data_IF_814375591862
#
_entry.id   IF_814375591862
#
_cell.length_a   1.000
_cell.length_b   1.000
_cell.length_c   1.000
_cell.angle_alpha   90.00
_cell.angle_beta   90.00
_cell.angle_gamma   90.00
#
_symmetry.space_group_name_H-M   'P 1'
#
loop_
_entity.id
_entity.type
_entity.pdbx_description
1 polymer ?
#
# COMPACT_ATOMS: atom_id res chain seq x y z
N UNK A 1 -10.92 -5.98 29.98
CA UNK A 1 -11.19 -6.60 28.96
C UNK A 1 -10.68 -5.43 27.92
N UNK A 2 -10.16 -5.62 27.13
CA UNK A 2 -9.85 -4.47 25.66
C UNK A 2 -8.37 -5.07 25.42
N UNK A 3 -8.53 -5.84 24.65
CA UNK A 3 -7.45 -6.70 24.04
C UNK A 3 -7.14 -5.82 22.14
N UNK A 4 -6.30 -4.90 22.87
CA UNK A 4 -5.69 -4.17 21.86
C UNK A 4 -4.95 -4.75 20.86
N UNK A 5 -5.21 -5.94 20.38
CA UNK A 5 -4.44 -6.83 18.99
C UNK A 5 -4.24 -5.73 17.68
N UNK A 6 -3.25 -4.82 18.06
CA UNK A 6 -2.76 -3.90 17.80
C UNK A 6 -1.95 -5.26 16.16
N UNK A 7 -2.69 -5.04 15.49
CA UNK A 7 -2.21 -6.24 14.10
C UNK A 7 -0.95 -5.26 13.80
N UNK A 8 0.37 -5.42 14.90
CA UNK A 8 1.70 -5.71 14.25
C UNK A 8 1.51 -6.00 12.75
N UNK A 9 1.64 -5.98 11.39
CA UNK A 9 1.21 -6.22 10.30
C UNK A 9 2.97 -6.03 10.47
N UNK A 10 3.40 -7.27 10.12
CA UNK A 10 5.34 -7.39 9.96
C UNK A 10 5.77 -7.14 9.01
N UNK A 11 5.44 -5.85 8.50
CA UNK A 11 5.95 -5.47 7.00
C UNK A 11 7.54 -5.48 7.45
N UNK A 12 7.68 -6.37 7.42
CA UNK A 12 9.50 -6.71 7.84
C UNK A 12 9.90 -8.16 7.09
N UNK A 13 10.90 -8.10 6.16
CA UNK A 13 11.22 -9.69 5.44
C UNK A 13 12.12 -10.70 6.61
N UNK A 14 12.01 -10.43 7.31
CA UNK A 14 12.90 -11.09 8.43
C UNK A 14 12.58 -12.60 8.45
N UNK A 15 11.88 -12.88 7.58
CA UNK A 15 11.36 -14.33 6.96
C UNK A 15 12.05 -14.90 6.13
N UNK A 16 12.50 -13.68 5.17
CA UNK A 16 13.48 -14.29 3.76
C UNK A 16 14.82 -13.73 4.14
N UNK A 17 15.67 -14.71 3.96
CA UNK A 17 17.05 -15.23 4.23
C UNK A 17 17.78 -14.06 3.15
N UNK A 18 17.72 -12.54 3.69
CA UNK A 18 18.37 -11.88 2.24
C UNK A 18 19.84 -11.77 2.71
N UNK A 19 20.51 -11.38 1.56
CA UNK A 19 21.97 -11.26 1.66
C UNK A 19 22.13 -9.59 2.27
N UNK A 20 23.23 -9.50 2.43
CA UNK A 20 23.64 -7.92 2.86
C UNK A 20 22.88 -6.80 1.93
N UNK A 21 23.50 -6.89 0.81
CA UNK A 21 23.35 -6.00 -0.09
C UNK A 21 21.85 -6.32 -0.59
N UNK A 22 21.36 -7.37 -0.42
CA UNK A 22 19.79 -7.53 -0.61
C UNK A 22 18.77 -6.43 0.45
N UNK A 23 19.43 -6.79 1.87
CA UNK A 23 18.83 -6.11 2.70
C UNK A 23 19.15 -4.96 2.79
N UNK A 24 20.14 -3.98 2.46
CA UNK A 24 20.21 -2.81 2.24
C UNK A 24 19.31 -2.27 0.90
N UNK A 25 19.01 -2.66 -0.21
CA UNK A 25 18.21 -2.52 -1.09
C UNK A 25 16.65 -2.88 -0.94
N UNK A 26 16.39 -3.60 -0.27
CA UNK A 26 15.18 -3.63 0.50
C UNK A 26 14.68 -2.68 1.58
N UNK A 27 15.73 -2.56 2.51
CA UNK A 27 15.48 -0.99 3.30
C UNK A 27 15.13 0.65 2.35
N UNK A 28 15.55 0.42 1.42
CA UNK A 28 15.04 1.67 0.44
C UNK A 28 13.94 1.40 -0.27
N UNK A 29 13.97 0.21 -0.65
CA UNK A 29 12.11 0.27 -1.47
C UNK A 29 10.93 -0.11 -0.03
N UNK A 30 11.58 -0.29 0.83
CA UNK A 30 10.54 -0.44 2.08
C UNK A 30 10.64 1.19 2.23
N UNK A 31 11.26 1.68 2.62
CA UNK A 31 11.32 3.06 2.91
C UNK A 31 10.37 4.02 1.71
N UNK A 32 10.59 3.74 0.85
CA UNK A 32 9.66 4.49 -0.33
C UNK A 32 8.57 4.25 -0.17
N UNK A 33 7.53 2.47 -0.08
CA UNK A 33 6.71 2.50 -0.02
C UNK A 33 6.30 2.57 1.33
N UNK A 34 6.53 3.09 2.29
CA UNK A 34 6.24 3.64 3.47
C UNK A 34 5.77 5.01 3.64
N UNK A 35 6.66 5.77 2.70
CA UNK A 35 6.38 7.14 1.93
C UNK A 35 5.23 7.25 1.04
N UNK A 36 4.86 6.53 0.31
CA UNK A 36 3.87 6.20 -0.62
C UNK A 36 2.57 6.21 0.26
N UNK A 37 2.57 5.19 0.77
CA UNK A 37 1.55 4.56 2.08
C UNK A 37 0.84 5.97 2.89
N UNK A 38 1.91 6.91 2.77
CA UNK A 38 1.79 7.92 4.03
C UNK A 38 0.98 9.27 2.80
N UNK A 39 1.57 9.21 1.70
CA UNK A 39 1.18 10.12 0.28
C UNK A 39 -0.41 9.67 0.48
N UNK A 40 -0.46 8.47 0.00
CA UNK A 40 -2.17 7.68 -0.21
C UNK A 40 -2.80 7.75 0.92
N UNK A 41 -2.84 7.74 1.87
CA UNK A 41 -3.84 7.99 3.06
C UNK A 41 -4.07 9.69 3.46
N UNK A 42 -2.81 10.24 2.99
CA UNK A 42 -3.76 11.64 2.93
C UNK A 42 -4.56 12.07 1.94
N UNK A 43 -4.12 11.53 0.29
CA UNK A 43 -4.63 11.69 -0.93
C UNK A 43 -6.49 10.87 -0.79
N UNK A 44 -6.26 9.64 0.41
CA UNK A 44 -7.71 8.56 0.98
C UNK A 44 -8.54 9.84 1.07
N UNK A 45 -8.16 10.43 2.49
CA UNK A 45 -8.17 11.48 3.41
C UNK A 45 -9.19 12.69 3.15
N UNK A 46 -8.19 13.28 1.92
CA UNK A 46 -8.81 14.65 1.34
C UNK A 46 -10.15 14.30 0.19
N UNK A 47 -9.75 13.15 -0.82
CA UNK A 47 -11.15 12.11 -1.27
C UNK A 47 -12.31 12.26 -0.81
N UNK A 48 -12.16 11.44 0.73
CA UNK A 48 -13.53 11.34 1.38
C UNK A 48 -14.33 12.93 1.79
N UNK A 49 -13.09 13.51 2.13
CA UNK A 49 -13.59 15.42 2.43
C UNK A 49 -14.62 15.80 1.43
N UNK A 50 -13.63 15.48 -0.04
CA UNK A 50 -14.93 15.89 -1.60
C UNK A 50 -15.71 15.22 -1.56
N UNK A 51 -15.80 13.90 -1.46
CA UNK A 51 -17.47 13.33 -1.41
C UNK A 51 -18.50 13.74 -0.19
N UNK A 52 -17.97 14.06 0.77
CA UNK A 52 -18.79 14.80 2.35
C UNK A 52 -19.20 16.29 1.17
N UNK A 53 -18.48 16.84 0.59
CA UNK A 53 -18.47 18.10 -0.10
C UNK A 53 -19.77 17.83 -1.06
N UNK A 54 -19.45 16.91 -2.23
CA UNK A 54 -20.48 16.92 -3.22
C UNK A 54 -21.92 16.35 -2.38
N UNK A 55 -22.17 15.88 -1.33
CA UNK A 55 -23.13 15.26 -0.60
C UNK A 55 -24.16 16.49 -0.25
N UNK A 56 -23.68 17.37 0.28
CA UNK A 56 -23.64 18.74 0.38
C UNK A 56 -24.57 19.77 -0.82
N UNK A 57 -24.11 19.52 -1.62
CA UNK A 57 -24.98 20.24 -3.04
C UNK A 57 -26.25 19.86 -3.52
N UNK A 58 -27.26 20.71 -4.15
CA UNK A 58 -28.17 20.62 -4.79
C UNK A 58 -28.26 19.21 -5.64
N UNK A 59 -26.68 18.73 -6.37
CA UNK A 59 -27.43 17.66 -7.03
C UNK A 59 -25.94 17.17 -6.82
N UNK A 60 -26.15 15.61 -6.73
CA UNK A 60 -24.87 14.66 -6.44
C UNK A 60 -24.88 14.18 -7.94
N UNK A 61 -23.37 14.35 -8.61
CA UNK A 61 -22.93 13.05 -10.08
C UNK A 61 -22.09 12.19 -9.48
N UNK A 62 -23.20 11.40 -9.58
CA UNK A 62 -22.63 9.75 -9.62
C UNK A 62 -21.34 9.57 -10.99
N UNK A 63 -21.03 10.53 -11.22
CA UNK A 63 -19.68 10.59 -12.28
C UNK A 63 -18.59 11.06 -11.22
N UNK A 64 -19.09 11.47 -10.79
CA UNK A 64 -17.89 12.74 -9.75
C UNK A 64 -17.54 11.83 -8.60
N UNK A 65 -18.43 11.33 -8.08
CA UNK A 65 -18.13 9.80 -7.01
C UNK A 65 -17.25 8.84 -7.39
N UNK A 66 -17.54 8.16 -8.42
CA UNK A 66 -17.17 7.17 -9.61
C UNK A 66 -15.49 7.86 -9.93
N UNK A 67 -15.20 8.70 -9.94
CA UNK A 67 -14.25 9.63 -10.84
C UNK A 67 -13.14 9.63 -9.34
N UNK A 68 -13.77 10.23 -8.30
CA UNK A 68 -13.13 10.40 -7.11
C UNK A 68 -12.58 8.53 -6.59
N UNK A 69 -13.83 8.03 -6.84
CA UNK A 69 -12.66 6.59 -6.39
C UNK A 69 -12.01 5.62 -7.28
N UNK A 70 -12.41 5.78 -8.57
CA UNK A 70 -11.05 5.45 -9.36
C UNK A 70 -9.74 5.69 -9.00
N UNK A 71 -10.06 7.62 -8.68
CA UNK A 71 -8.66 7.88 -8.40
C UNK A 71 -7.89 7.50 -7.03
N UNK A 72 -8.88 7.04 -6.24
CA UNK A 72 -8.31 6.26 -4.66
C UNK A 72 -7.43 4.90 -5.22
N UNK A 73 -8.13 4.10 -6.19
CA UNK A 73 -8.10 2.68 -6.79
C UNK A 73 -6.96 2.37 -7.52
N UNK A 74 -6.33 3.69 -8.25
CA UNK A 74 -5.09 4.06 -9.11
C UNK A 74 -4.04 4.16 -8.60
N UNK A 75 -4.64 4.94 -7.24
CA UNK A 75 -3.34 5.31 -6.90
C UNK A 75 -2.89 4.25 -6.06
N UNK A 76 -3.47 3.30 -5.57
CA UNK A 76 -3.40 2.37 -4.84
C UNK A 76 -2.67 1.00 -5.01
N UNK A 77 -3.06 1.04 -6.27
CA UNK A 77 -2.73 -0.34 -7.67
C UNK A 77 -1.41 0.45 -8.05
N UNK A 78 -0.68 1.62 -8.29
CA UNK A 78 0.41 2.00 -8.51
C UNK A 78 1.36 1.73 -7.89
N UNK A 79 1.23 2.04 -6.39
CA UNK A 79 2.34 1.89 -5.35
C UNK A 79 2.17 0.30 -4.43
N UNK A 80 1.24 -0.89 -4.89
CA UNK A 80 1.25 -1.75 -4.65
C UNK A 80 2.36 -2.67 -6.05
N UNK A 81 1.87 -2.17 -7.09
CA UNK A 81 2.35 -2.66 -8.77
C UNK A 81 4.24 -2.45 -8.37
N UNK A 82 4.30 -1.33 -8.09
CA UNK A 82 5.74 -0.22 -8.00
C UNK A 82 6.60 -1.20 -7.06
N UNK A 83 6.13 -1.33 -5.69
CA UNK A 83 6.82 -2.22 -4.33
C UNK A 83 6.71 -3.92 -4.75
N UNK A 84 5.93 -4.46 -5.54
CA UNK A 84 6.06 -5.57 -6.09
C UNK A 84 7.04 -5.86 -6.89
N UNK A 85 7.09 -5.18 -8.38
CA UNK A 85 7.70 -5.48 -9.09
C UNK A 85 9.53 -4.83 -8.40
N UNK A 86 9.92 -4.79 -7.52
CA UNK A 86 11.48 -4.12 -7.18
C UNK A 86 11.67 -5.20 -6.69
N UNK A 87 10.55 -6.04 -5.45
CA UNK A 87 10.93 -6.90 -4.22
C UNK A 87 11.25 -8.16 -5.22
N UNK A 88 10.38 -8.06 -6.99
CA UNK A 88 10.40 -9.10 -7.46
C UNK A 88 11.86 -9.25 -8.42
N UNK A 89 12.30 -8.11 -8.74
CA UNK A 89 13.48 -7.61 -9.04
C UNK A 89 14.89 -8.03 -8.41
N UNK A 90 14.46 -7.28 -6.97
CA UNK A 90 15.43 -7.84 -5.79
C UNK A 90 15.75 -9.54 -5.16
N UNK A 91 14.62 -9.98 -5.30
CA UNK A 91 14.64 -11.45 -4.57
C UNK A 91 15.15 -12.21 -5.37
N UNK A 92 15.65 -13.76 -4.86
CA UNK A 92 16.05 -14.78 -6.02
C UNK A 92 14.42 -15.46 -5.86
N UNK A 93 14.66 -16.41 -7.14
CA UNK A 93 12.94 -17.35 -7.10
C UNK A 93 12.55 -18.24 -5.81
N UNK A 94 13.56 -18.54 -4.96
CA UNK A 94 13.47 -19.30 -3.64
C UNK A 94 12.58 -18.09 -2.05
N UNK A 95 13.53 -16.57 -2.70
CA UNK A 95 12.99 -15.80 -1.72
C UNK A 95 11.81 -15.43 -1.81
N UNK A 96 11.38 -15.07 -3.69
CA UNK A 96 10.09 -14.99 -3.86
C UNK A 96 9.19 -16.10 -3.11
N UNK A 97 9.33 -17.20 -3.22
CA UNK A 97 8.75 -18.20 -3.05
C UNK A 97 8.05 -18.42 -1.46
N UNK A 98 9.20 -17.33 -0.51
CA UNK A 98 9.13 -17.78 0.84
C UNK A 98 8.30 -15.83 0.68
N UNK A 99 8.65 -14.98 0.26
CA UNK A 99 7.94 -13.41 0.33
C UNK A 99 6.09 -14.25 0.12
N UNK A 100 5.80 -14.62 -1.06
CA UNK A 100 4.24 -14.80 -1.59
C UNK A 100 3.52 -15.44 -0.58
N UNK A 101 4.34 -16.00 0.83
CA UNK A 101 3.31 -16.63 1.60
C UNK A 101 2.70 -15.30 2.58
N UNK A 102 3.28 -13.68 2.52
CA UNK A 102 2.64 -13.07 2.65
C UNK A 102 2.35 -12.24 2.38
N UNK A 103 1.97 -12.37 0.87
CA UNK A 103 1.80 -11.85 -0.19
C UNK A 103 0.98 -10.45 0.39
N UNK A 104 -0.44 -10.83 0.93
CA UNK A 104 -1.65 -10.28 1.25
C UNK A 104 -1.31 -8.95 2.53
N UNK A 105 -0.21 -9.20 3.04
CA UNK A 105 0.48 -8.10 4.16
C UNK A 105 0.58 -6.49 3.04
N UNK A 106 1.13 -7.02 2.03
CA UNK A 106 1.45 -5.89 1.32
C UNK A 106 0.22 -4.82 0.52
N UNK A 107 -1.29 -5.48 0.67
CA UNK A 107 -1.90 -4.62 -0.49
C UNK A 107 -2.06 -3.75 0.49
N UNK A 108 -2.61 -2.40 -0.46
CA UNK A 108 -2.79 -0.90 -0.01
C UNK A 108 -4.28 -0.58 -0.06
N UNK A 109 -4.77 -0.17 1.20
CA UNK A 109 -6.24 -0.27 1.27
C UNK A 109 -6.38 0.94 1.78
#
# INVERSE_FOLDING_TARGET
MADHKVQHINKELSHINLSEEQSNAAKEILFEFRTQLKEFKKFKDETELKKKDLFLKDYLSIHDIETLDKSVDIMAREIEKNFLTKMHSLLSIDQRISFVKYIDDWEVK
#
